data_IF_564329436009
#
_entry.id   IF_564329436009
#
_cell.length_a   1.000
_cell.length_b   1.000
_cell.length_c   1.000
_cell.angle_alpha   90.00
_cell.angle_beta   90.00
_cell.angle_gamma   90.00
#
_symmetry.space_group_name_H-M   'P 1'
#
loop_
_entity.id
_entity.type
_entity.pdbx_description
1 polymer ?
#
# COMPACT_ATOMS: atom_id res chain seq x y z
N UNK A 1 23.26 -64.70 7.15
CA UNK A 1 22.15 -64.40 7.50
C UNK A 1 21.63 -63.20 7.70
N UNK A 2 21.61 -62.41 6.10
CA UNK A 2 20.26 -61.52 6.20
C UNK A 2 20.13 -60.43 7.09
N UNK A 3 20.54 -59.67 6.30
CA UNK A 3 19.81 -57.79 5.76
C UNK A 3 18.75 -57.46 6.60
N UNK A 4 18.36 -56.32 6.75
CA UNK A 4 17.84 -55.10 6.60
C UNK A 4 18.23 -53.94 7.04
N UNK A 5 18.03 -53.38 6.13
CA UNK A 5 18.08 -51.78 6.54
C UNK A 5 16.61 -50.78 6.37
N UNK A 6 16.39 -50.32 7.81
CA UNK A 6 15.47 -49.36 7.76
C UNK A 6 15.93 -48.04 8.54
N UNK A 7 16.71 -47.02 7.49
CA UNK A 7 17.12 -46.18 7.78
C UNK A 7 15.81 -44.97 7.52
N UNK A 8 14.85 -44.45 8.71
CA UNK A 8 13.71 -43.43 8.56
C UNK A 8 14.44 -42.13 8.58
N UNK A 9 14.61 -42.23 7.32
CA UNK A 9 14.36 -40.51 6.91
C UNK A 9 13.60 -39.62 7.34
N UNK A 10 13.35 -38.88 8.23
CA UNK A 10 12.98 -38.37 8.68
C UNK A 10 12.56 -36.87 7.32
N UNK A 11 11.69 -36.97 7.28
CA UNK A 11 11.29 -35.78 6.13
C UNK A 11 10.54 -34.79 6.75
N UNK A 12 10.96 -34.15 7.32
CA UNK A 12 10.25 -32.63 8.12
C UNK A 12 9.77 -31.64 7.27
N UNK A 13 8.67 -32.21 6.81
CA UNK A 13 7.82 -31.15 5.85
C UNK A 13 7.55 -29.72 6.86
N UNK A 14 7.64 -29.30 6.47
CA UNK A 14 7.65 -27.71 6.94
C UNK A 14 6.08 -27.40 6.35
N UNK A 15 5.11 -27.64 7.29
CA UNK A 15 3.84 -27.28 6.55
C UNK A 15 3.76 -25.85 6.61
N UNK A 16 3.71 -24.97 5.43
CA UNK A 16 3.43 -23.53 5.68
C UNK A 16 2.41 -23.02 6.58
N UNK A 17 2.32 -22.12 7.14
CA UNK A 17 1.08 -21.68 8.27
C UNK A 17 0.44 -21.23 6.95
N UNK A 18 -0.93 -22.54 7.81
CA UNK A 18 -2.49 -22.16 7.04
C UNK A 18 -2.83 -20.61 7.15
N UNK A 19 -2.63 -19.78 6.62
CA UNK A 19 -3.42 -18.52 6.39
C UNK A 19 -5.05 -19.00 6.47
N UNK A 20 -5.13 -18.49 7.27
CA UNK A 20 -6.81 -18.82 7.71
C UNK A 20 -7.44 -17.44 7.40
N UNK A 21 -7.97 -17.07 6.79
CA UNK A 21 -9.46 -15.03 7.42
C UNK A 21 -9.92 -14.53 5.99
N UNK A 22 -10.52 -13.48 6.37
CA UNK A 22 -10.92 -12.82 5.48
C UNK A 22 -9.93 -11.66 5.02
N UNK A 23 -9.39 -11.88 4.17
CA UNK A 23 -8.45 -11.17 3.35
C UNK A 23 -9.18 -9.56 2.18
N UNK A 24 -8.69 -8.79 1.73
CA UNK A 24 -8.90 -7.55 1.00
C UNK A 24 -7.18 -7.59 0.33
N UNK A 25 -7.58 -7.53 -0.94
CA UNK A 25 -6.41 -6.86 -1.91
C UNK A 25 -6.86 -5.64 -2.31
N UNK A 26 -6.21 -4.58 -2.27
CA UNK A 26 -6.62 -3.02 -3.34
C UNK A 26 -5.85 -3.22 -4.60
N UNK A 27 -6.63 -3.79 -5.74
CA UNK A 27 -5.98 -3.47 -6.91
C UNK A 27 -6.36 -2.77 -7.68
N UNK A 28 -6.38 -1.63 -7.27
CA UNK A 28 -6.10 0.08 -7.49
C UNK A 28 -5.30 0.32 -7.32
N UNK A 29 -5.09 1.54 -7.97
CA UNK A 29 -3.88 2.87 -7.87
C UNK A 29 -4.47 3.68 -6.67
N UNK A 30 -5.32 3.99 -6.17
CA UNK A 30 -6.10 4.61 -4.71
C UNK A 30 -5.67 3.68 -3.25
N UNK A 31 -5.81 4.44 -2.21
CA UNK A 31 -5.99 4.01 -1.02
C UNK A 31 -7.82 3.94 -1.00
N UNK A 32 -7.88 2.36 -0.22
CA UNK A 32 -9.33 2.30 0.34
C UNK A 32 -9.43 2.28 1.43
N UNK A 33 -10.41 2.45 1.96
CA UNK A 33 -11.27 2.06 3.23
C UNK A 33 -12.06 1.05 3.10
N UNK A 34 -11.94 -0.16 4.03
CA UNK A 34 -12.76 -1.19 3.79
C UNK A 34 -13.61 -1.36 5.67
N UNK A 35 -15.02 -1.44 5.33
CA UNK A 35 -15.85 -2.40 5.92
C UNK A 35 -16.29 -3.69 5.75
N UNK A 36 -16.32 -4.34 7.01
CA UNK A 36 -17.51 -5.85 6.59
C UNK A 36 -18.45 -5.95 7.64
N UNK A 37 -19.53 -6.41 7.46
CA UNK A 37 -21.23 -7.05 8.05
C UNK A 37 -21.33 -8.73 7.78
N UNK A 38 -21.40 -8.82 8.93
CA UNK A 38 -21.29 -10.75 9.21
C UNK A 38 -22.36 -10.86 10.42
N UNK A 39 -22.54 -11.77 10.62
CA UNK A 39 -23.88 -12.22 11.68
C UNK A 39 -23.44 -12.81 13.31
N UNK A 40 -22.85 -11.44 13.53
CA UNK A 40 -22.51 -12.45 14.65
C UNK A 40 -23.18 -12.68 15.77
N UNK A 41 -22.74 -13.49 17.58
CA UNK A 41 -23.84 -14.17 18.53
C UNK A 41 -24.79 -12.82 18.89
N UNK A 42 -24.54 -11.93 18.77
CA UNK A 42 -25.52 -10.64 19.68
C UNK A 42 -26.80 -10.13 18.15
N UNK A 43 -26.53 -10.60 17.03
CA UNK A 43 -27.03 -9.54 15.77
C UNK A 43 -26.39 -10.08 14.09
N UNK A 44 -26.95 -9.05 13.73
CA UNK A 44 -26.14 -8.76 12.34
C UNK A 44 -25.03 -7.58 12.87
N UNK A 45 -23.74 -7.77 12.73
CA UNK A 45 -22.13 -6.90 12.88
C UNK A 45 -21.66 -6.37 11.71
N UNK A 46 -21.66 -5.26 12.19
CA UNK A 46 -20.90 -4.26 11.33
C UNK A 46 -19.40 -3.89 12.06
N UNK A 47 -18.35 -4.12 11.17
CA UNK A 47 -16.70 -3.11 11.32
C UNK A 47 -16.03 -2.71 10.70
N UNK A 48 -15.55 -1.71 11.15
CA UNK A 48 -14.34 -0.75 9.73
C UNK A 48 -14.09 0.34 10.61
N UNK A 49 -12.95 1.29 10.23
CA UNK A 49 -12.33 1.41 8.83
C UNK A 49 -11.03 0.24 8.94
N UNK A 50 -10.83 -0.70 8.14
CA UNK A 50 -9.75 -1.03 8.10
C UNK A 50 -8.77 -0.26 6.44
N UNK A 51 -7.46 0.07 6.34
CA UNK A 51 -6.81 0.84 5.47
C UNK A 51 -6.02 -0.38 4.51
N UNK A 52 -6.54 -0.15 3.52
CA UNK A 52 -5.77 -0.97 2.51
C UNK A 52 -5.36 0.18 1.43
N UNK A 53 -3.94 -0.24 1.38
CA UNK A 53 -3.44 0.66 0.26
C UNK A 53 -3.06 0.05 -0.68
N UNK A 54 -2.79 1.32 -2.30
CA UNK A 54 -2.69 0.17 -3.56
C UNK A 54 -1.95 -0.51 -3.62
N UNK A 55 -2.48 -1.53 -4.13
CA UNK A 55 -1.45 -2.47 -4.34
C UNK A 55 -1.15 -3.95 -3.38
N UNK A 56 -1.65 -3.50 -2.20
CA UNK A 56 -1.37 -4.15 -0.92
C UNK A 56 -2.95 -4.70 -0.37
N UNK A 57 -2.23 -6.19 0.46
CA UNK A 57 -3.55 -6.75 0.72
C UNK A 57 -3.44 -6.56 2.67
N UNK A 58 -4.58 -6.41 2.90
CA UNK A 58 -5.16 -6.13 3.92
C UNK A 58 -6.22 -7.59 4.69
N UNK A 59 -5.66 -8.36 5.72
CA UNK A 59 -6.14 -9.51 6.73
C UNK A 59 -7.06 -8.76 7.33
N UNK A 60 -8.69 -9.03 7.06
CA UNK A 60 -9.55 -7.75 8.35
C UNK A 60 -9.84 -8.54 9.19
N UNK A 61 -10.44 -10.18 9.14
CA UNK A 61 -10.09 -11.11 9.82
C UNK A 61 -8.99 -12.32 10.09
N UNK A 62 -8.65 -12.69 10.74
CA UNK A 62 -7.97 -13.81 11.04
C UNK A 62 -8.43 -14.85 11.77
N UNK A 63 -7.89 -15.44 11.65
CA UNK A 63 -8.31 -17.05 11.69
C UNK A 63 -9.58 -17.98 11.04
N UNK A 64 -9.79 -18.88 10.86
CA UNK A 64 -10.56 -19.79 10.32
C UNK A 64 -12.47 -19.22 10.66
N UNK A 65 -12.71 -18.92 9.09
CA UNK A 65 -14.17 -18.14 8.92
C UNK A 65 -15.42 -19.00 9.31
N UNK A 66 -15.75 -18.74 10.48
CA UNK A 66 -16.35 -19.87 11.15
C UNK A 66 -18.27 -19.63 10.06
N UNK A 67 -18.59 -18.64 9.95
CA UNK A 67 -19.92 -18.25 8.92
C UNK A 67 -19.21 -18.46 7.45
N UNK A 68 -20.52 -18.69 6.61
CA UNK A 68 -20.45 -18.73 5.49
C UNK A 68 -20.61 -18.08 4.33
N UNK A 69 -21.19 -17.01 5.10
CA UNK A 69 -21.92 -15.25 4.25
C UNK A 69 -21.10 -14.31 5.09
N UNK A 70 -20.19 -13.20 4.32
CA UNK A 70 -19.72 -12.17 5.03
C UNK A 70 -20.32 -11.04 3.85
N UNK A 71 -20.07 -9.75 4.63
CA UNK A 71 -20.83 -8.42 3.65
C UNK A 71 -19.39 -7.62 3.80
N UNK A 72 -19.53 -6.86 2.82
CA UNK A 72 -18.57 -5.75 2.87
C UNK A 72 -18.78 -3.97 2.00
N UNK A 73 -18.18 -3.09 2.49
CA UNK A 73 -18.25 -2.35 1.63
C UNK A 73 -16.81 -1.49 1.60
N UNK A 74 -16.64 -0.74 0.40
CA UNK A 74 -15.13 0.25 0.64
C UNK A 74 -15.09 0.79 -0.41
N UNK A 75 -13.84 2.36 0.14
CA UNK A 75 -14.45 3.36 0.03
C UNK A 75 -13.18 4.30 -0.87
N UNK A 76 -12.49 4.85 -1.65
CA UNK A 76 -11.78 5.44 -1.53
C UNK A 76 -11.57 6.86 -0.46
N UNK A 77 -13.10 6.97 -0.54
CA UNK A 77 -12.94 8.57 0.26
C UNK A 77 -13.85 9.26 -0.65
N UNK A 78 -13.38 9.01 -2.10
CA UNK A 78 -14.08 9.84 -2.86
C UNK A 78 -15.13 9.03 -3.52
N UNK A 79 -14.60 7.82 -3.74
CA UNK A 79 -15.63 7.18 -4.64
C UNK A 79 -16.41 6.16 -4.14
N UNK A 80 -17.02 5.48 -3.76
CA UNK A 80 -17.75 4.41 -3.28
C UNK A 80 -17.90 3.10 -4.41
N UNK A 81 -17.37 1.67 -3.84
CA UNK A 81 -16.57 0.72 -4.77
C UNK A 81 -18.04 0.05 -5.08
N UNK A 82 -18.44 -0.62 -6.32
CA UNK A 82 -19.77 -1.72 -6.11
C UNK A 82 -20.33 -1.67 -5.28
N UNK A 83 -21.39 -1.78 -4.55
CA UNK A 83 -22.04 -2.55 -3.82
C UNK A 83 -23.35 -2.58 -3.96
N UNK A 84 -24.00 -4.61 -3.67
CA UNK A 84 -25.48 -4.53 -3.50
C UNK A 84 -26.60 -4.04 -2.34
N UNK A 85 -27.57 -4.29 -1.99
CA UNK A 85 -28.62 -4.00 -1.73
C UNK A 85 -28.68 -4.41 -0.24
N UNK A 86 -27.50 -5.24 0.48
CA UNK A 86 -27.47 -4.99 1.60
C UNK A 86 -26.89 -3.89 2.74
N UNK A 87 -27.63 -3.95 3.56
CA UNK A 87 -27.35 -2.71 4.22
C UNK A 87 -27.06 -2.92 5.99
N UNK A 88 -25.62 -2.04 6.27
CA UNK A 88 -25.54 -1.92 7.63
C UNK A 88 -25.33 -0.71 8.37
N UNK A 89 -25.17 -0.42 8.94
CA UNK A 89 -24.88 0.72 9.98
C UNK A 89 -23.16 0.74 9.67
N UNK A 90 -22.86 1.81 9.68
CA UNK A 90 -21.20 2.49 9.79
C UNK A 90 -20.93 3.98 10.81
N UNK A 91 -19.93 3.85 10.65
CA UNK A 91 -19.27 5.78 11.17
C UNK A 91 -18.69 6.05 10.79
N UNK A 92 -18.13 8.00 10.68
CA UNK A 92 -16.82 8.33 10.14
C UNK A 92 -15.66 7.73 11.00
N UNK A 93 -15.71 7.24 11.84
CA UNK A 93 -14.66 6.99 12.84
C UNK A 93 -14.21 5.58 12.61
N UNK A 94 -13.25 4.98 13.17
CA UNK A 94 -13.17 3.48 13.44
C UNK A 94 -14.66 2.89 14.57
N UNK A 95 -14.91 1.40 13.87
CA UNK A 95 -16.51 0.92 14.40
C UNK A 95 -16.69 -0.10 14.80
N UNK A 96 -16.86 -0.56 15.62
CA UNK A 96 -17.88 -1.87 15.53
C UNK A 96 -19.18 -1.67 16.35
N UNK A 97 -20.27 -2.06 15.33
CA UNK A 97 -21.34 -1.90 15.89
C UNK A 97 -22.36 -3.08 15.69
N UNK A 98 -23.61 -3.29 16.46
CA UNK A 98 -24.14 -4.46 16.58
C UNK A 98 -25.35 -4.01 15.96
N UNK A 99 -26.37 -4.22 15.28
CA UNK A 99 -27.40 -4.21 14.61
C UNK A 99 -27.55 -3.56 13.55
N UNK A 100 -28.13 -3.51 12.19
CA UNK A 100 -28.32 -3.32 10.97
C UNK A 100 -29.56 -2.34 10.93
N UNK A 101 -30.14 -1.99 12.06
CA UNK A 101 -31.20 -1.43 11.78
C UNK A 101 -31.52 -0.11 12.56
N UNK A 102 -32.33 1.14 11.89
CA UNK A 102 -32.39 2.21 12.69
C UNK A 102 -31.21 2.94 13.02
N UNK A 103 -30.32 2.94 11.91
CA UNK A 103 -28.69 3.16 11.76
C UNK A 103 -28.78 4.74 12.56
N UNK A 104 -29.71 5.28 11.38
CA UNK A 104 -29.63 7.32 11.61
C UNK A 104 -30.11 7.76 12.88
N UNK A 105 -31.09 6.96 13.47
CA UNK A 105 -31.78 7.20 15.07
C UNK A 105 -31.08 6.72 15.80
N UNK A 106 -29.60 6.04 15.69
CA UNK A 106 -28.47 5.98 16.61
C UNK A 106 -27.87 6.01 16.17
N UNK A 107 -27.62 7.35 15.54
CA UNK A 107 -26.33 8.41 15.20
C UNK A 107 -25.28 7.76 13.81
N UNK A 108 -25.94 6.60 13.39
CA UNK A 108 -24.43 5.55 12.38
C UNK A 108 -25.14 6.28 10.76
N UNK A 109 -24.48 6.02 10.46
CA UNK A 109 -25.12 6.14 8.97
C UNK A 109 -25.31 4.48 8.48
N UNK A 110 -26.60 4.48 7.42
CA UNK A 110 -26.92 3.53 6.94
C UNK A 110 -26.41 3.20 5.32
N UNK A 111 -25.56 2.25 5.16
CA UNK A 111 -24.55 2.00 3.87
C UNK A 111 -25.09 0.45 2.89
N UNK A 112 -24.81 0.70 2.00
CA UNK A 112 -24.69 -0.46 1.39
C UNK A 112 -23.22 -1.44 1.20
N UNK A 113 -23.64 -2.69 1.37
CA UNK A 113 -22.53 -3.45 1.10
C UNK A 113 -22.86 -4.90 0.35
N UNK A 114 -22.00 -5.56 -0.15
CA UNK A 114 -21.84 -6.23 -1.47
C UNK A 114 -21.86 -7.77 -0.63
N UNK A 115 -22.61 -8.66 -0.75
CA UNK A 115 -22.01 -10.43 -0.29
C UNK A 115 -20.98 -11.18 -0.24
N UNK A 116 -20.31 -11.74 0.32
CA UNK A 116 -19.41 -12.36 0.01
C UNK A 116 -19.53 -14.41 0.47
N UNK A 117 -19.54 -15.23 -0.44
CA UNK A 117 -20.35 -16.38 -0.15
C UNK A 117 -18.99 -17.42 0.02
N UNK A 118 -18.78 -17.42 1.20
CA UNK A 118 -17.35 -18.41 1.62
C UNK A 118 -17.85 -19.63 1.62
N UNK A 119 -18.99 -20.33 1.52
CA UNK A 119 -19.42 -21.67 2.13
C UNK A 119 -18.29 -22.19 2.89
N UNK A 120 -17.79 -22.81 2.13
CA UNK A 120 -16.89 -24.31 3.10
C UNK A 120 -15.29 -23.71 3.52
N UNK A 121 -15.19 -22.77 2.56
CA UNK A 121 -13.44 -22.15 3.14
C UNK A 121 -12.96 -21.50 4.44
N UNK A 122 -12.00 -21.69 4.79
CA UNK A 122 -11.14 -21.23 6.15
C UNK A 122 -10.73 -20.34 5.71
N UNK A 123 -10.72 -19.53 4.52
CA UNK A 123 -9.19 -18.44 3.79
C UNK A 123 -10.28 -18.03 2.64
N UNK A 124 -10.47 -16.59 2.58
CA UNK A 124 -11.46 -16.09 1.76
C UNK A 124 -10.09 -14.53 1.38
N UNK A 125 -9.99 -14.35 0.12
CA UNK A 125 -9.57 -12.86 -0.50
C UNK A 125 -10.40 -12.67 -1.43
N UNK A 126 -11.02 -10.88 -1.05
CA UNK A 126 -11.60 -10.40 -1.78
C UNK A 126 -10.83 -9.28 -2.57
N UNK A 127 -10.76 -9.50 -3.80
CA UNK A 127 -9.76 -8.56 -5.10
C UNK A 127 -11.06 -7.00 -5.07
N UNK A 128 -10.45 -6.02 -4.77
CA UNK A 128 -10.50 -4.62 -5.46
C UNK A 128 -10.64 -4.17 -6.17
N UNK A 129 -11.10 -3.95 -7.42
CA UNK A 129 -11.09 -3.69 -8.76
C UNK A 129 -11.42 -2.27 -8.94
N UNK A 130 -12.23 -1.79 -8.32
CA UNK A 130 -12.67 -0.15 -8.57
C UNK A 130 -14.26 -0.13 -9.53
N UNK A 131 -14.80 0.80 -8.91
CA UNK A 131 -16.15 0.71 -9.83
C UNK A 131 -15.64 2.12 -11.17
N UNK A 132 -16.29 1.45 -12.51
CA UNK A 132 -16.07 2.15 -13.78
C UNK A 132 -14.47 1.70 -14.09
N UNK A 133 -14.21 0.64 -14.87
CA UNK A 133 -12.99 0.64 -16.09
C UNK A 133 -12.06 1.92 -16.15
N UNK A 134 -10.81 2.14 -15.43
CA UNK A 134 -9.51 2.20 -16.46
C UNK A 134 -8.97 0.99 -16.24
N UNK A 135 -8.20 0.80 -17.61
CA UNK A 135 -7.32 -0.22 -17.72
C UNK A 135 -6.22 -1.06 -16.85
N UNK A 136 -6.23 -1.94 -17.12
CA UNK A 136 -5.12 -2.66 -15.89
C UNK A 136 -4.29 -2.19 -15.93
N UNK A 137 -3.50 -0.75 -14.62
CA UNK A 137 -2.51 -0.35 -14.52
C UNK A 137 -1.86 -1.63 -14.42
N UNK A 138 -0.85 -2.11 -14.81
CA UNK A 138 0.04 -3.48 -14.93
C UNK A 138 0.50 -3.07 -13.22
N UNK A 139 0.66 -3.85 -11.95
CA UNK A 139 1.65 -3.58 -11.18
C UNK A 139 2.64 -2.50 -11.81
N UNK A 140 3.02 -1.81 -11.18
CA UNK A 140 3.85 -0.56 -11.23
C UNK A 140 5.04 -1.35 -11.23
N UNK A 141 5.68 -0.98 -12.79
CA UNK A 141 6.63 -2.30 -13.11
C UNK A 141 7.78 -1.89 -12.19
N UNK A 142 8.79 -3.12 -11.83
CA UNK A 142 9.38 -3.37 -10.97
C UNK A 142 10.76 -2.50 -11.03
N UNK A 143 10.46 -1.39 -9.91
CA UNK A 143 11.66 -0.54 -9.92
C UNK A 143 12.79 -0.89 -10.74
N UNK A 144 13.36 -0.20 -11.71
CA UNK A 144 14.41 -0.60 -12.58
C UNK A 144 15.20 -0.71 -11.31
N UNK A 145 16.26 -1.47 -11.97
CA UNK A 145 17.72 -1.44 -11.09
C UNK A 145 19.03 -0.63 -10.93
N UNK A 146 19.60 -0.33 -10.20
CA UNK A 146 20.36 0.70 -10.24
C UNK A 146 21.17 0.98 -11.57
N UNK A 147 21.17 1.62 -12.33
CA UNK A 147 22.21 1.41 -13.92
C UNK A 147 23.71 2.59 -13.21
N UNK A 148 24.48 2.00 -14.05
CA UNK A 148 25.54 2.35 -13.87
C UNK A 148 25.70 4.37 -14.59
N UNK A 149 25.95 5.05 -13.87
CA UNK A 149 26.36 6.95 -14.06
C UNK A 149 26.91 6.89 -15.47
N UNK A 150 26.22 7.66 -16.63
CA UNK A 150 26.08 7.76 -17.73
C UNK A 150 26.60 9.18 -17.63
N UNK A 151 28.40 9.14 -18.19
CA UNK A 151 29.07 9.57 -18.75
C UNK A 151 28.57 11.05 -19.25
N UNK A 152 28.37 12.84 -18.52
CA UNK A 152 28.08 13.65 -19.08
C UNK A 152 26.75 13.59 -19.07
N UNK A 153 25.93 13.33 -18.43
CA UNK A 153 24.63 13.61 -18.09
C UNK A 153 24.05 15.37 -17.42
N UNK A 154 22.93 15.50 -17.93
CA UNK A 154 22.80 17.11 -17.91
C UNK A 154 22.25 17.03 -16.97
N UNK A 155 22.88 17.51 -15.48
CA UNK A 155 22.50 17.51 -13.72
C UNK A 155 21.38 18.90 -14.32
N UNK A 156 21.43 19.57 -14.47
CA UNK A 156 20.26 20.87 -14.64
C UNK A 156 19.25 20.65 -15.61
N UNK A 157 19.12 19.86 -16.24
CA UNK A 157 17.70 19.61 -16.60
C UNK A 157 16.83 18.01 -15.45
N UNK A 158 17.92 17.49 -15.11
CA UNK A 158 17.50 16.33 -14.10
C UNK A 158 16.77 17.10 -12.63
N UNK A 159 17.86 18.44 -12.53
CA UNK A 159 17.35 19.37 -11.61
C UNK A 159 16.20 20.02 -11.73
N UNK A 160 16.03 20.37 -12.53
CA UNK A 160 14.46 21.02 -13.53
C UNK A 160 13.03 20.09 -13.59
N UNK A 161 13.64 18.73 -13.91
CA UNK A 161 12.64 17.45 -13.86
C UNK A 161 12.43 17.35 -12.15
N UNK A 162 13.35 17.33 -11.29
CA UNK A 162 12.89 16.74 -10.30
C UNK A 162 11.68 18.30 -9.73
N UNK A 163 11.47 19.43 -9.93
CA UNK A 163 11.01 20.82 -9.33
C UNK A 163 9.54 20.23 -9.12
N UNK A 164 8.90 20.73 -7.73
CA UNK A 164 7.75 20.33 -7.41
C UNK A 164 7.47 19.57 -6.48
N UNK A 165 5.99 19.19 -6.44
CA UNK A 165 5.59 18.22 -5.63
C UNK A 165 5.26 16.79 -5.99
N UNK A 166 5.76 16.39 -5.12
CA UNK A 166 5.46 15.05 -5.17
C UNK A 166 4.66 14.22 -3.98
N UNK A 167 4.29 12.94 -4.32
CA UNK A 167 3.41 12.44 -4.15
C UNK A 167 3.96 10.30 -3.31
N UNK A 168 3.76 9.99 -1.94
CA UNK A 168 4.45 8.87 -2.35
C UNK A 168 3.45 7.87 -2.41
N UNK A 169 3.72 7.23 -3.33
CA UNK A 169 2.95 5.87 -3.87
C UNK A 169 2.06 4.98 -2.79
N UNK A 170 3.15 4.96 -2.04
CA UNK A 170 2.82 3.83 -0.80
C UNK A 170 2.87 4.13 0.65
N UNK A 171 2.20 5.60 0.85
CA UNK A 171 2.21 6.42 1.75
C UNK A 171 1.83 8.24 1.28
N UNK A 172 0.09 8.10 1.47
CA UNK A 172 -0.18 9.39 0.74
C UNK A 172 0.16 10.39 2.05
N UNK A 173 -0.10 10.48 3.21
CA UNK A 173 0.29 11.36 4.29
C UNK A 173 1.90 11.62 3.94
N UNK A 174 2.56 11.16 3.27
CA UNK A 174 4.12 12.04 2.74
C UNK A 174 4.26 12.27 1.52
N UNK A 175 4.53 13.99 1.60
CA UNK A 175 4.35 14.66 0.35
C UNK A 175 6.15 15.30 0.39
N UNK A 176 6.76 15.18 -0.29
CA UNK A 176 8.41 16.02 -0.83
C UNK A 176 7.76 16.89 -2.20
N UNK A 177 8.20 18.26 -1.37
CA UNK A 177 8.65 19.03 -2.44
C UNK A 177 9.43 19.91 -2.36
N UNK A 178 10.05 19.88 -4.17
CA UNK A 178 11.39 20.40 -4.34
C UNK A 178 11.48 21.67 -4.75
N UNK A 179 11.94 22.82 -4.09
CA UNK A 179 12.00 24.45 -5.01
C UNK A 179 13.37 24.27 -4.81
N UNK A 180 14.05 24.65 -6.23
CA UNK A 180 15.77 24.86 -6.20
C UNK A 180 16.24 23.66 -5.62
N UNK A 181 17.81 23.92 -4.50
CA UNK A 181 17.96 22.90 -4.20
C UNK A 181 17.40 22.58 -2.15
N UNK A 182 16.24 22.70 -2.33
CA UNK A 182 15.48 22.49 -1.31
C UNK A 182 14.55 21.55 -1.38
N UNK A 183 14.63 20.44 -0.53
CA UNK A 183 13.34 19.59 -0.30
C UNK A 183 12.48 19.65 1.28
N UNK A 184 11.63 19.86 1.32
CA UNK A 184 10.38 19.90 2.20
C UNK A 184 9.65 18.69 2.24
N UNK A 185 9.98 17.99 3.57
CA UNK A 185 8.88 16.77 3.41
C UNK A 185 8.03 17.60 4.35
N UNK A 186 6.63 16.87 4.11
CA UNK A 186 5.26 16.78 5.08
C UNK A 186 4.86 15.56 5.42
N UNK A 187 4.35 15.35 6.31
CA UNK A 187 3.31 13.95 6.73
C UNK A 187 1.82 14.22 7.69
N UNK A 188 1.20 14.39 6.95
CA UNK A 188 -0.35 14.53 6.78
C UNK A 188 -0.72 15.94 7.31
N UNK A 189 0.16 16.61 6.22
CA UNK A 189 -0.29 18.37 6.04
C UNK A 189 0.58 18.59 6.89
N UNK A 190 1.79 18.02 7.71
CA UNK A 190 2.95 18.48 9.19
C UNK A 190 4.01 18.49 8.35
N UNK A 191 4.62 19.77 8.34
CA UNK A 191 6.20 19.80 8.13
C UNK A 191 7.25 19.05 8.74
N UNK A 192 7.31 17.66 8.00
CA UNK A 192 8.24 16.78 8.97
C UNK A 192 9.16 16.66 8.68
N UNK A 193 10.27 17.68 7.76
CA UNK A 193 11.19 17.23 6.94
C UNK A 193 12.08 18.76 6.28
N UNK A 194 13.08 19.20 6.34
CA UNK A 194 13.64 20.31 5.22
C UNK A 194 15.24 19.45 5.18
N UNK A 195 15.42 19.28 4.04
CA UNK A 195 16.79 19.08 3.74
C UNK A 195 17.40 20.01 2.46
N UNK A 196 18.16 20.08 2.20
CA UNK A 196 18.91 20.34 0.61
C UNK A 196 19.63 19.66 0.09
N UNK A 197 19.80 19.42 -1.22
CA UNK A 197 20.25 18.14 -1.95
C UNK A 197 21.31 18.93 -3.29
N UNK A 198 22.45 17.83 -3.53
CA UNK A 198 23.22 18.27 -4.57
C UNK A 198 22.69 17.02 -5.56
N UNK A 199 22.88 17.32 -6.76
CA UNK A 199 23.40 16.22 -7.62
C UNK A 199 24.64 16.40 -8.45
N UNK A 200 24.70 14.57 -8.51
CA UNK A 200 25.99 13.99 -8.70
C UNK A 200 25.83 13.10 -9.80
N UNK A 201 26.65 12.93 -10.16
CA UNK A 201 26.87 11.64 -11.30
C UNK A 201 27.08 10.15 -10.58
N UNK A 202 27.30 10.12 -9.42
CA UNK A 202 27.35 8.85 -8.38
C UNK A 202 27.85 9.84 -7.08
N UNK A 203 27.93 8.55 -5.73
CA UNK A 203 28.31 8.49 -4.53
C UNK A 203 29.20 7.36 -3.88
N UNK A 204 29.81 7.81 -2.69
CA UNK A 204 29.73 6.26 -2.07
C UNK A 204 28.26 5.37 -1.70
N UNK A 205 28.69 4.20 -1.64
CA UNK A 205 27.42 3.18 -1.81
C UNK A 205 26.76 3.25 -2.66
N UNK A 206 26.86 3.75 -3.62
CA UNK A 206 25.39 3.40 -4.97
C UNK A 206 26.92 2.72 -6.26
N UNK A 207 27.73 1.85 -5.72
CA UNK A 207 28.44 0.98 -6.67
C UNK A 207 28.67 1.30 -8.04
N UNK A 208 28.88 3.32 -8.16
CA UNK A 208 29.15 3.56 -9.45
C UNK A 208 27.81 3.97 -10.40
N UNK A 209 26.46 3.43 -9.89
CA UNK A 209 24.82 4.06 -10.25
C UNK A 209 24.85 5.57 -10.02
N UNK A 210 23.60 5.90 -11.12
CA UNK A 210 23.29 7.08 -10.88
C UNK A 210 22.42 7.83 -12.40
N UNK A 211 21.84 9.14 -11.92
CA UNK A 211 22.82 10.10 -11.13
C UNK A 211 21.93 9.60 -9.53
N UNK A 212 22.68 10.67 -9.10
CA UNK A 212 22.44 10.36 -7.50
C UNK A 212 22.38 12.22 -7.22
N UNK A 213 21.02 12.02 -6.37
CA UNK A 213 21.04 13.28 -5.08
C UNK A 213 21.22 12.79 -3.76
N UNK A 214 22.30 13.89 -3.17
CA UNK A 214 23.27 13.78 -1.96
C UNK A 214 22.26 14.64 -1.33
N UNK A 215 21.47 14.32 -0.28
CA UNK A 215 20.66 14.85 0.19
C UNK A 215 21.25 14.87 2.07
N UNK A 216 20.88 16.24 2.39
CA UNK A 216 21.76 16.59 3.52
C UNK A 216 20.67 17.32 4.09
N UNK A 217 20.42 16.59 5.13
CA UNK A 217 19.15 16.53 6.81
C UNK A 217 20.07 16.94 7.96
N UNK A 218 19.29 18.12 8.53
CA UNK A 218 20.17 18.21 9.76
C UNK A 218 20.18 17.70 10.72
N UNK A 219 20.97 16.86 10.99
CA UNK A 219 21.67 15.95 12.15
C UNK A 219 21.34 14.64 11.93
N UNK A 220 21.17 14.39 10.47
CA UNK A 220 21.57 13.21 10.17
C UNK A 220 22.77 13.03 8.61
N UNK A 221 23.66 12.08 8.71
CA UNK A 221 24.38 11.45 8.09
C UNK A 221 24.09 11.65 6.55
N UNK A 222 24.52 12.21 5.71
CA UNK A 222 24.22 12.48 4.28
C UNK A 222 24.13 11.54 3.60
N UNK A 223 22.93 11.56 3.10
CA UNK A 223 22.39 10.52 2.45
C UNK A 223 22.32 10.42 0.75
N UNK A 224 22.75 9.15 0.14
CA UNK A 224 23.12 9.31 -1.26
C UNK A 224 21.76 8.71 -2.14
N UNK A 225 20.95 9.08 -2.60
CA UNK A 225 19.69 8.90 -3.21
C UNK A 225 19.96 8.61 -4.54
N UNK A 226 19.87 7.17 -5.15
CA UNK A 226 20.13 7.27 -6.60
C UNK A 226 18.89 7.26 -7.30
N UNK A 227 18.84 7.82 -8.48
CA UNK A 227 17.49 8.20 -8.95
C UNK A 227 17.21 6.93 -9.93
N UNK A 228 16.29 6.13 -10.29
CA UNK A 228 15.87 5.04 -11.27
C UNK A 228 15.08 5.51 -12.36
N UNK A 229 14.24 6.00 -11.92
CA UNK A 229 13.18 6.84 -13.11
C UNK A 229 12.92 8.08 -12.56
N UNK A 230 12.82 9.10 -13.36
CA UNK A 230 12.27 10.70 -13.62
C UNK A 230 11.73 10.94 -15.16
N UNK A 231 10.92 11.70 -14.57
CA UNK A 231 9.98 11.93 -16.13
C UNK A 231 8.98 13.24 -15.08
N UNK A 232 8.11 13.41 -15.98
CA UNK A 232 6.89 14.42 -15.50
C UNK A 232 6.51 14.34 -14.41
N UNK A 233 6.16 12.77 -14.72
CA UNK A 233 5.05 12.33 -13.45
C UNK A 233 5.22 11.76 -12.45
N UNK A 234 6.51 10.74 -12.67
CA UNK A 234 7.26 9.82 -12.03
C UNK A 234 8.64 10.28 -11.35
N UNK A 235 8.58 10.08 -9.92
CA UNK A 235 10.17 9.82 -9.92
C UNK A 235 10.41 8.33 -9.08
N UNK A 236 11.15 7.68 -9.05
CA UNK A 236 11.74 6.65 -8.64
C UNK A 236 13.26 6.60 -7.71
N UNK A 237 13.48 6.63 -6.79
CA UNK A 237 14.76 6.68 -6.22
C UNK A 237 14.83 5.53 -5.04
N UNK A 238 16.40 5.06 -5.23
CA UNK A 238 16.56 4.12 -3.80
C UNK A 238 18.02 4.54 -2.96
N UNK A 239 18.10 4.84 -1.28
CA UNK A 239 19.08 5.42 -0.72
C UNK A 239 19.75 4.10 -0.84
N UNK A 240 21.28 4.57 -1.25
CA UNK A 240 22.62 3.38 -1.84
C UNK A 240 22.30 2.81 -0.26
N UNK A 241 22.65 2.77 1.03
CA UNK A 241 22.28 1.31 1.93
C UNK A 241 21.17 1.27 2.51
N UNK A 242 19.78 1.08 1.06
CA UNK A 242 18.41 0.82 1.58
C UNK A 242 18.17 -0.40 0.38
N UNK A 243 16.88 -1.33 0.75
CA UNK A 243 16.95 -2.11 -0.16
C UNK A 243 15.64 -2.09 -1.06
N UNK A 244 14.92 -0.74 -0.39
CA UNK A 244 13.61 -0.76 -1.19
C UNK A 244 13.80 0.36 -1.27
N UNK A 245 13.29 0.41 -2.96
CA UNK A 245 12.87 1.80 -3.69
C UNK A 245 11.50 2.59 -3.32
N UNK A 246 12.04 3.93 -2.90
CA UNK A 246 10.74 5.05 -2.97
C UNK A 246 10.31 5.15 -4.13
N UNK A 247 8.69 5.78 -4.37
CA UNK A 247 7.99 5.93 -5.87
C UNK A 247 7.62 7.10 -5.63
N UNK A 248 7.60 7.92 -6.19
CA UNK A 248 6.76 9.15 -5.99
C UNK A 248 6.03 9.22 -7.29
N UNK A 249 4.70 10.23 -6.99
CA UNK A 249 4.45 10.57 -8.54
C UNK A 249 3.55 12.09 -8.58
N UNK A 250 3.55 12.62 -9.53
CA UNK A 250 3.05 14.22 -9.24
C UNK A 250 1.62 14.52 -8.91
N UNK A 251 0.83 13.34 -8.55
CA UNK A 251 -0.63 13.77 -8.56
C UNK A 251 -1.43 14.15 -9.71
N UNK A 252 -2.17 13.65 -9.85
CA UNK A 252 -2.86 14.20 -11.05
C UNK A 252 -4.28 14.34 -10.70
#
# INVERSE_FOLDING_TARGET
MRLFLIACLAVLWFAAPARAGLTFCNDTAMRATVAIGYKGDEGWTSEGWWEVLAGECTTVLGGDLPLTHYYWRATTGDEDFPAEDYYFCSSDDVFTIVGDTNCEVRGYTREPFSEIVVGSATDVTVRMTGAAVSEPVAAPAPAPEPQPAEAGVDLDAVSQLLQGTWYNVSDDDFVMTISGTVIEDSYAGYKAGLAMFELAETCDGADGAGPVMLVNYPDVPLLCWIILELDAETLVYIPANRDKPIRMDRGL
#
